data_IF_954316108635
#
_entry.id   IF_954316108635
#
_cell.length_a   1.000
_cell.length_b   1.000
_cell.length_c   1.000
_cell.angle_alpha   90.00
_cell.angle_beta   90.00
_cell.angle_gamma   90.00
#
_symmetry.space_group_name_H-M   'P 1'
#
loop_
_entity.id
_entity.type
_entity.pdbx_description
1 polymer ?
#
# COMPACT_ATOMS: atom_id res chain seq x y z
N UNK A 1 -5.54 -7.72 -1.15
CA UNK A 1 -4.74 -6.88 -0.81
C UNK A 1 -3.71 -6.77 -0.77
N UNK A 2 -2.90 -5.39 -1.03
CA UNK A 2 -1.19 -5.57 -1.60
C UNK A 2 -0.06 -4.81 -0.84
N UNK A 3 0.68 -5.93 -0.53
CA UNK A 3 1.77 -4.91 -0.40
C UNK A 3 2.88 -4.53 -0.98
N UNK A 4 3.07 -2.64 -0.79
CA UNK A 4 3.77 -2.12 -1.85
C UNK A 4 5.47 -1.55 -1.01
N UNK A 5 6.38 -1.84 -1.71
CA UNK A 5 7.58 -1.23 -1.02
C UNK A 5 7.49 -0.34 -1.68
N UNK A 6 8.04 1.18 -1.18
CA UNK A 6 8.81 2.33 -1.62
C UNK A 6 10.06 2.21 -1.89
N UNK A 7 9.86 1.34 -2.65
CA UNK A 7 11.81 2.28 -3.78
C UNK A 7 11.88 3.37 -4.25
N UNK A 8 11.17 4.34 -4.35
CA UNK A 8 11.48 5.98 -4.53
C UNK A 8 12.31 6.34 -3.56
N UNK A 9 13.47 6.06 -2.98
CA UNK A 9 14.74 7.32 -2.83
C UNK A 9 15.53 7.50 -4.02
N UNK A 10 14.98 8.48 -4.66
CA UNK A 10 16.22 9.44 -5.18
C UNK A 10 17.67 9.28 -4.93
N UNK A 11 18.44 8.83 -5.86
CA UNK A 11 19.70 9.05 -5.86
C UNK A 11 20.09 10.46 -4.86
N UNK A 12 21.38 10.91 -4.59
CA UNK A 12 21.49 12.40 -4.08
C UNK A 12 22.58 12.83 -5.50
N UNK A 13 22.08 13.54 -6.21
CA UNK A 13 23.08 14.18 -7.58
C UNK A 13 24.44 14.56 -6.39
N UNK A 14 25.69 14.61 -6.72
CA UNK A 14 26.42 15.14 -6.11
C UNK A 14 26.65 16.41 -6.42
N UNK A 15 27.32 17.04 -5.56
CA UNK A 15 27.63 18.18 -5.26
C UNK A 15 29.25 18.79 -6.21
N UNK A 16 29.21 18.81 -7.10
CA UNK A 16 30.76 19.31 -7.79
C UNK A 16 31.08 20.82 -7.17
N UNK A 17 31.78 21.09 -6.11
CA UNK A 17 32.86 22.24 -5.92
C UNK A 17 33.01 22.94 -6.84
N UNK A 18 32.71 24.14 -7.06
CA UNK A 18 34.06 24.94 -7.62
C UNK A 18 34.25 26.68 -7.17
N UNK A 19 35.36 26.99 -7.04
CA UNK A 19 35.86 27.87 -6.48
C UNK A 19 35.52 29.53 -6.22
N UNK A 20 35.20 30.49 -4.95
CA UNK A 20 34.94 31.78 -5.02
C UNK A 20 36.20 32.68 -5.96
N UNK A 21 36.25 33.74 -6.58
CA UNK A 21 37.03 35.30 -6.51
C UNK A 21 36.44 35.94 -6.63
N UNK A 22 36.58 36.88 -5.69
CA UNK A 22 35.86 37.95 -5.17
C UNK A 22 36.32 39.38 -6.92
N UNK A 23 35.31 40.36 -6.80
CA UNK A 23 36.08 41.72 -6.51
C UNK A 23 34.63 42.39 -6.86
N UNK A 24 35.16 43.29 -6.17
CA UNK A 24 33.82 44.85 -6.04
C UNK A 24 34.21 45.78 -7.62
N UNK A 25 32.89 46.54 -7.12
CA UNK A 25 32.75 48.03 -7.78
C UNK A 25 31.97 48.03 -8.91
N UNK A 26 31.53 49.08 -9.15
CA UNK A 26 30.68 50.45 -8.69
C UNK A 26 29.57 51.00 -9.15
N UNK A 27 28.57 51.71 -8.64
CA UNK A 27 27.72 52.61 -8.75
C UNK A 27 27.55 53.09 -10.41
N UNK A 28 26.40 53.08 -11.07
CA UNK A 28 25.79 54.56 -11.61
C UNK A 28 24.47 54.55 -11.40
N UNK A 29 24.06 55.48 -11.11
CA UNK A 29 22.38 55.54 -11.54
C UNK A 29 22.31 56.21 -12.86
N UNK A 30 21.03 55.66 -13.44
CA UNK A 30 20.61 56.35 -14.54
C UNK A 30 18.75 56.13 -14.64
N UNK A 31 18.25 56.96 -15.17
CA UNK A 31 16.68 56.99 -14.50
C UNK A 31 15.95 56.75 -15.81
N UNK A 32 14.36 56.50 -14.98
CA UNK A 32 13.48 55.79 -15.98
C UNK A 32 13.02 56.48 -17.25
N UNK A 33 12.86 55.22 -17.70
CA UNK A 33 11.93 55.74 -19.08
C UNK A 33 10.94 54.80 -19.00
N UNK A 34 9.75 54.83 -18.39
CA UNK A 34 8.61 53.63 -18.18
C UNK A 34 7.71 54.08 -19.97
N UNK A 35 7.93 53.14 -20.55
CA UNK A 35 7.02 52.02 -21.99
C UNK A 35 6.25 50.95 -21.45
N UNK A 36 4.88 50.52 -21.68
CA UNK A 36 4.56 49.68 -20.97
C UNK A 36 4.67 48.83 -22.23
N UNK A 37 5.52 47.65 -21.40
CA UNK A 37 6.11 46.44 -22.89
C UNK A 37 4.61 45.71 -22.51
N UNK A 38 3.53 45.31 -23.57
CA UNK A 38 3.17 44.24 -23.74
C UNK A 38 3.89 43.36 -23.98
N UNK A 39 3.35 42.11 -22.81
CA UNK A 39 4.26 40.74 -22.99
C UNK A 39 3.32 40.20 -24.26
N UNK A 40 3.95 39.68 -25.19
CA UNK A 40 2.90 39.20 -26.22
C UNK A 40 3.80 37.67 -25.83
N UNK A 41 2.77 37.11 -25.05
CA UNK A 41 2.88 35.34 -24.67
C UNK A 41 2.50 35.11 -25.85
N UNK A 42 3.47 34.18 -26.64
CA UNK A 42 2.96 33.57 -28.01
C UNK A 42 2.61 32.15 -27.26
N UNK A 43 0.96 31.82 -27.66
CA UNK A 43 0.74 30.45 -27.39
C UNK A 43 1.23 29.93 -28.31
N UNK A 44 1.87 28.62 -27.84
CA UNK A 44 2.33 27.36 -29.19
C UNK A 44 1.72 26.74 -29.47
N UNK A 45 0.18 26.64 -29.44
CA UNK A 45 -0.96 25.99 -30.71
C UNK A 45 -1.44 27.03 -30.72
N UNK A 46 -1.69 27.18 -32.24
CA UNK A 46 -3.04 27.95 -32.66
C UNK A 46 -4.29 27.04 -32.65
N UNK A 47 -5.07 27.71 -31.34
CA UNK A 47 -6.26 27.49 -30.85
C UNK A 47 -7.01 28.08 -32.14
N UNK A 48 -7.76 26.71 -33.03
CA UNK A 48 -8.76 27.74 -34.14
C UNK A 48 -9.74 26.86 -33.46
N UNK A 49 -10.41 28.25 -32.53
CA UNK A 49 -11.70 28.74 -31.94
C UNK A 49 -12.47 30.14 -32.58
N UNK A 50 -13.66 30.09 -32.47
CA UNK A 50 -14.19 31.26 -32.57
C UNK A 50 -13.75 32.76 -32.02
N UNK A 51 -13.94 33.77 -32.03
CA UNK A 51 -13.56 34.84 -31.16
C UNK A 51 -14.63 34.46 -29.85
N UNK A 52 -15.76 34.50 -30.27
CA UNK A 52 -16.58 33.95 -28.85
C UNK A 52 -16.21 32.82 -27.97
N UNK A 53 -15.57 31.98 -28.60
CA UNK A 53 -15.51 30.91 -27.88
C UNK A 53 -14.18 30.78 -27.00
N UNK A 54 -12.94 31.70 -27.62
CA UNK A 54 -11.84 31.33 -27.47
C UNK A 54 -11.68 32.55 -26.00
N UNK A 55 -12.79 33.68 -26.53
CA UNK A 55 -13.20 34.40 -25.07
C UNK A 55 -13.42 33.79 -23.79
N UNK A 56 -14.38 33.12 -23.96
CA UNK A 56 -14.73 31.60 -22.88
C UNK A 56 -14.10 31.05 -22.28
N UNK A 57 -12.72 30.75 -23.46
CA UNK A 57 -12.13 29.82 -22.98
C UNK A 57 -11.16 30.33 -21.92
N UNK A 58 -10.83 31.80 -22.17
CA UNK A 58 -10.04 32.47 -21.45
C UNK A 58 -10.78 32.65 -20.12
N UNK A 59 -11.17 33.13 -20.16
CA UNK A 59 -12.28 33.79 -19.10
C UNK A 59 -12.55 32.32 -17.97
N UNK A 60 -13.01 31.42 -18.37
CA UNK A 60 -13.84 30.09 -17.68
C UNK A 60 -12.30 29.30 -17.36
N UNK A 61 -10.90 29.39 -17.85
CA UNK A 61 -9.84 28.90 -17.95
C UNK A 61 -9.69 27.60 -18.29
N UNK A 62 -10.88 27.08 -19.37
CA UNK A 62 -11.14 26.02 -19.61
C UNK A 62 -10.20 25.11 -20.96
N UNK A 63 -9.76 23.99 -20.46
CA UNK A 63 -8.46 23.58 -21.41
C UNK A 63 -9.23 22.99 -22.67
N UNK A 64 -8.10 23.46 -23.35
CA UNK A 64 -8.86 23.32 -25.35
C UNK A 64 -8.94 21.53 -25.57
N UNK A 65 -8.34 20.61 -24.83
CA UNK A 65 -7.73 19.46 -24.97
C UNK A 65 -9.07 18.87 -24.33
N UNK A 66 -9.88 19.96 -23.32
CA UNK A 66 -11.54 18.87 -23.64
C UNK A 66 -12.35 19.79 -23.88
N UNK A 67 -12.00 20.17 -24.84
CA UNK A 67 -13.31 21.02 -25.64
C UNK A 67 -13.07 19.95 -27.52
N UNK A 68 -14.21 19.09 -27.35
CA UNK A 68 -14.67 18.75 -28.84
C UNK A 68 -15.48 19.55 -30.01
N UNK A 69 -14.04 20.24 -31.06
CA UNK A 69 -14.68 20.95 -31.81
C UNK A 69 -15.80 20.31 -33.27
N UNK A 70 -16.83 20.97 -33.03
CA UNK A 70 -18.13 20.73 -33.92
C UNK A 70 -18.42 22.06 -35.12
N UNK A 71 -17.33 22.92 -34.97
CA UNK A 71 -17.52 24.05 -36.14
C UNK A 71 -16.81 23.50 -37.73
N UNK A 72 -16.98 24.44 -38.51
CA UNK A 72 -16.09 23.57 -39.61
C UNK A 72 -14.79 23.77 -39.78
N UNK A 73 -14.24 23.46 -40.24
CA UNK A 73 -12.59 23.21 -40.51
C UNK A 73 -12.22 22.90 -38.89
N UNK A 74 -12.85 21.93 -38.31
CA UNK A 74 -12.64 21.64 -37.10
C UNK A 74 -12.59 23.00 -35.66
N UNK A 75 -13.43 23.97 -36.34
CA UNK A 75 -12.95 25.23 -35.40
C UNK A 75 -14.00 24.61 -34.12
N UNK A 76 -13.48 25.02 -32.94
CA UNK A 76 -14.31 25.17 -31.64
C UNK A 76 -15.32 26.36 -31.55
N UNK A 77 -16.44 26.48 -31.18
CA UNK A 77 -17.73 26.96 -31.77
C UNK A 77 -18.01 27.27 -30.00
N UNK A 78 -18.76 28.20 -29.69
CA UNK A 78 -19.15 28.57 -28.30
C UNK A 78 -20.11 27.79 -27.91
N UNK A 79 -20.58 26.77 -27.90
CA UNK A 79 -21.63 25.54 -28.13
C UNK A 79 -20.88 24.89 -27.56
N UNK A 80 -19.66 24.00 -28.31
CA UNK A 80 -18.59 23.06 -27.83
C UNK A 80 -17.93 23.54 -26.48
N UNK A 81 -17.64 24.96 -26.34
CA UNK A 81 -17.25 24.70 -24.92
C UNK A 81 -18.01 25.38 -23.79
N UNK A 82 -19.07 25.70 -23.92
CA UNK A 82 -20.63 25.50 -22.79
C UNK A 82 -20.74 23.68 -23.13
N UNK A 83 -20.62 23.24 -23.79
CA UNK A 83 -20.67 21.56 -24.00
C UNK A 83 -19.85 21.40 -22.68
N UNK A 84 -18.39 21.56 -22.65
CA UNK A 84 -17.45 21.34 -21.97
C UNK A 84 -17.60 21.48 -20.47
N UNK A 85 -17.76 22.63 -20.40
CA UNK A 85 -18.22 23.21 -18.98
C UNK A 85 -19.68 23.00 -18.28
N UNK A 86 -20.53 22.57 -18.88
CA UNK A 86 -21.69 21.69 -18.40
C UNK A 86 -21.15 20.20 -18.31
N UNK A 87 -20.53 19.67 -18.59
CA UNK A 87 -20.15 17.97 -18.50
C UNK A 87 -18.31 18.36 -18.12
N UNK A 88 -17.90 18.54 -17.38
CA UNK A 88 -16.56 18.46 -16.58
C UNK A 88 -16.21 17.33 -16.67
N UNK A 89 -15.03 16.46 -17.02
CA UNK A 89 -14.28 15.25 -17.03
C UNK A 89 -14.71 14.65 -18.42
N UNK A 90 -15.20 15.16 -19.34
CA UNK A 90 -15.49 14.36 -20.70
C UNK A 90 -14.40 14.52 -21.55
N UNK A 91 -14.16 12.87 -21.89
CA UNK A 91 -13.46 13.01 -22.78
C UNK A 91 -13.77 13.85 -24.11
N UNK A 92 -12.76 14.14 -24.77
CA UNK A 92 -13.03 14.73 -26.45
C UNK A 92 -13.84 13.70 -27.46
N UNK A 93 -14.19 13.90 -28.21
CA UNK A 93 -15.07 13.20 -29.08
C UNK A 93 -15.89 12.05 -28.89
N UNK A 94 -15.91 11.90 -27.52
CA UNK A 94 -17.33 10.82 -27.10
C UNK A 94 -18.74 11.85 -27.06
N UNK A 95 -19.31 11.16 -27.51
CA UNK A 95 -21.22 11.11 -28.01
C UNK A 95 -21.78 11.25 -26.96
N UNK A 96 -22.41 12.31 -26.16
CA UNK A 96 -23.18 12.30 -24.90
C UNK A 96 -24.21 11.28 -25.08
N UNK A 97 -24.36 10.66 -23.90
CA UNK A 97 -25.16 9.75 -24.40
C UNK A 97 -25.58 8.31 -24.58
N UNK A 98 -24.16 7.96 -25.50
CA UNK A 98 -23.50 6.34 -25.87
C UNK A 98 -23.23 5.87 -25.03
N UNK A 99 -23.99 4.91 -24.82
CA UNK A 99 -23.69 3.58 -24.11
C UNK A 99 -22.69 2.71 -24.58
N UNK A 100 -21.13 3.26 -24.30
CA UNK A 100 -20.42 2.40 -25.23
C UNK A 100 -19.69 1.26 -23.95
N UNK A 101 -19.69 0.07 -24.14
CA UNK A 101 -19.46 -0.96 -23.79
C UNK A 101 -17.72 -1.63 -24.59
N UNK A 102 -16.90 -1.67 -23.57
CA UNK A 102 -15.74 -2.53 -24.10
C UNK A 102 -15.53 -3.87 -23.82
N UNK A 103 -15.67 -4.85 -24.40
CA UNK A 103 -15.72 -6.10 -24.05
C UNK A 103 -14.05 -6.69 -24.19
N UNK A 104 -13.65 -7.15 -23.07
CA UNK A 104 -11.92 -7.49 -22.94
C UNK A 104 -12.08 -9.18 -22.71
N UNK A 105 -11.46 -9.79 -22.96
CA UNK A 105 -11.11 -11.39 -22.43
C UNK A 105 -10.30 -11.71 -20.99
N UNK A 106 -10.59 -12.10 -20.49
CA UNK A 106 -9.71 -12.01 -19.37
C UNK A 106 -8.61 -12.91 -19.87
N UNK A 107 -7.92 -12.55 -19.17
CA UNK A 107 -6.14 -13.07 -19.19
C UNK A 107 -6.36 -14.49 -17.98
N UNK A 108 -5.46 -15.56 -18.71
CA UNK A 108 -5.33 -16.77 -17.95
C UNK A 108 -4.98 -16.88 -16.65
N UNK A 109 -4.06 -16.04 -15.98
CA UNK A 109 -3.88 -15.51 -14.99
C UNK A 109 -4.91 -15.10 -13.96
N UNK A 110 -5.92 -14.32 -14.56
CA UNK A 110 -6.97 -13.43 -14.03
C UNK A 110 -8.01 -14.66 -13.55
N UNK A 111 -8.19 -15.60 -15.16
CA UNK A 111 -9.38 -16.93 -15.06
C UNK A 111 -8.87 -17.73 -13.49
N UNK A 112 -7.74 -17.93 -13.37
CA UNK A 112 -7.17 -18.91 -12.58
C UNK A 112 -7.41 -18.54 -10.87
N UNK A 113 -6.85 -16.78 -10.86
CA UNK A 113 -7.20 -15.76 -9.75
C UNK A 113 -8.56 -16.28 -9.60
N UNK A 114 -9.59 -16.14 -10.29
CA UNK A 114 -11.37 -15.75 -10.30
C UNK A 114 -11.55 -17.04 -9.45
N UNK A 115 -11.40 -18.33 -10.31
CA UNK A 115 -11.81 -19.84 -9.60
C UNK A 115 -10.75 -20.07 -8.43
N UNK A 116 -9.85 -19.90 -7.72
CA UNK A 116 -9.60 -19.84 -6.49
C UNK A 116 -10.03 -19.01 -5.36
N UNK A 117 -10.49 -17.76 -5.80
CA UNK A 117 -11.30 -17.08 -4.87
C UNK A 117 -12.58 -17.22 -4.81
N UNK A 118 -13.10 -17.96 -5.68
CA UNK A 118 -14.28 -18.42 -5.89
C UNK A 118 -14.58 -19.63 -4.85
N UNK A 119 -13.57 -20.94 -5.19
CA UNK A 119 -13.06 -21.66 -4.23
C UNK A 119 -13.26 -21.30 -3.16
N UNK A 120 -11.99 -20.81 -2.78
CA UNK A 120 -12.20 -20.93 -0.95
C UNK A 120 -13.39 -19.90 -0.47
N UNK A 121 -13.71 -19.00 -1.02
CA UNK A 121 -14.93 -18.65 -0.68
C UNK A 121 -16.21 -19.91 -0.43
N UNK A 122 -16.20 -20.54 -1.29
CA UNK A 122 -17.35 -21.76 -1.21
C UNK A 122 -17.06 -22.98 -0.55
N UNK A 123 -15.27 -23.17 -0.04
CA UNK A 123 -15.00 -24.58 0.66
C UNK A 123 -14.60 -23.41 2.03
N UNK A 124 -15.07 -22.88 2.51
CA UNK A 124 -14.47 -22.46 4.11
C UNK A 124 -15.50 -21.89 4.37
N UNK A 125 -16.02 -22.24 5.94
CA UNK A 125 -16.86 -21.41 6.51
C UNK A 125 -16.23 -20.00 6.97
N UNK A 126 -16.23 -19.07 6.22
CA UNK A 126 -15.17 -18.20 6.19
C UNK A 126 -15.70 -17.13 7.17
N UNK A 127 -15.34 -16.75 8.25
CA UNK A 127 -15.44 -15.65 9.02
C UNK A 127 -14.33 -14.42 9.38
N UNK A 128 -14.65 -13.65 9.68
CA UNK A 128 -13.63 -12.23 10.24
C UNK A 128 -13.75 -11.70 11.42
N UNK A 129 -12.88 -11.74 12.36
CA UNK A 129 -12.96 -10.61 13.39
C UNK A 129 -11.71 -9.72 13.79
N UNK A 130 -12.28 -8.42 13.93
CA UNK A 130 -11.47 -7.48 14.18
C UNK A 130 -10.36 -6.91 15.00
N UNK A 131 -9.35 -6.11 15.26
CA UNK A 131 -8.94 -5.44 16.58
C UNK A 131 -8.39 -4.07 15.96
N UNK A 132 -7.99 -3.53 16.74
CA UNK A 132 -7.17 -2.02 16.84
C UNK A 132 -6.41 -2.20 17.26
N UNK A 133 -5.34 -1.92 17.07
CA UNK A 133 -3.53 -1.99 17.49
C UNK A 133 -2.83 0.02 17.36
N UNK A 134 -2.45 0.29 18.61
CA UNK A 134 -2.12 1.70 18.16
C UNK A 134 -0.41 0.99 18.05
N UNK A 135 -0.18 1.97 17.12
CA UNK A 135 1.26 1.37 16.58
C UNK A 135 2.36 2.52 17.07
N UNK A 136 2.32 3.57 18.22
CA UNK A 136 2.80 4.55 17.87
C UNK A 136 4.32 3.81 18.87
N UNK A 137 4.55 2.68 19.50
CA UNK A 137 5.58 2.51 20.04
C UNK A 137 7.05 1.90 18.84
N UNK A 138 6.02 1.16 17.63
CA UNK A 138 6.77 0.40 16.32
C UNK A 138 7.16 1.91 15.68
N UNK A 139 6.01 2.61 15.73
CA UNK A 139 7.13 4.05 14.97
C UNK A 139 7.71 4.91 15.31
N UNK A 140 7.86 4.95 17.09
CA UNK A 140 8.60 5.33 17.70
C UNK A 140 10.15 4.72 17.49
N UNK A 141 10.05 3.30 17.50
CA UNK A 141 11.41 2.51 17.09
C UNK A 141 12.08 2.82 16.00
N UNK A 142 11.51 2.97 14.59
CA UNK A 142 11.39 2.96 13.59
C UNK A 142 12.01 4.19 13.21
N UNK A 143 11.52 5.46 13.70
CA UNK A 143 11.78 6.79 14.03
C UNK A 143 13.30 6.82 14.48
N UNK A 144 13.65 6.09 15.76
CA UNK A 144 14.63 6.04 16.62
C UNK A 144 15.65 5.11 15.67
N UNK A 145 15.42 4.49 15.31
CA UNK A 145 16.75 3.42 14.70
C UNK A 145 16.61 3.09 12.77
N UNK A 146 15.51 3.70 12.24
CA UNK A 146 16.10 3.37 10.61
C UNK A 146 16.94 3.92 10.01
N UNK A 147 17.64 4.36 10.33
CA UNK A 147 19.13 5.08 9.73
C UNK A 147 20.08 4.02 9.87
N UNK A 148 20.43 3.75 11.38
CA UNK A 148 21.08 3.17 11.82
C UNK A 148 20.97 1.41 11.76
N UNK A 149 19.91 1.08 11.66
CA UNK A 149 19.68 -0.34 10.44
C UNK A 149 19.71 -0.75 9.43
N UNK A 150 19.37 0.59 8.66
CA UNK A 150 19.68 0.13 7.02
C UNK A 150 21.20 0.52 6.71
N UNK A 151 22.21 1.57 7.82
CA UNK A 151 23.62 1.38 7.55
C UNK A 151 24.12 -0.24 7.78
N UNK A 152 23.76 -1.22 9.10
CA UNK A 152 24.52 -2.48 9.35
C UNK A 152 23.75 -3.47 8.60
N UNK A 153 22.54 -3.10 8.12
CA UNK A 153 21.91 -4.54 7.59
C UNK A 153 21.76 -4.34 6.31
N UNK A 154 21.76 -3.06 5.28
CA UNK A 154 21.29 -3.16 3.93
C UNK A 154 19.89 -2.46 3.33
N UNK A 155 19.06 -3.05 4.22
CA UNK A 155 18.05 -2.75 4.50
C UNK A 155 17.35 -1.78 4.55
N UNK A 156 15.85 -1.35 4.56
CA UNK A 156 15.12 -0.16 5.80
C UNK A 156 14.29 -0.90 6.64
N UNK A 157 14.19 -0.66 7.87
CA UNK A 157 13.64 -1.57 8.86
C UNK A 157 11.98 -1.29 8.45
N UNK A 158 10.94 -2.10 8.12
CA UNK A 158 9.90 -1.66 7.70
C UNK A 158 8.71 -2.68 9.08
N UNK A 159 7.37 -2.09 8.41
CA UNK A 159 6.45 -2.64 8.99
C UNK A 159 6.12 -4.48 9.57
N UNK A 160 6.84 -5.23 8.37
CA UNK A 160 6.61 -6.01 8.02
C UNK A 160 7.30 -7.28 9.16
N UNK A 161 8.74 -6.82 8.95
CA UNK A 161 9.28 -7.81 10.05
C UNK A 161 8.41 -7.69 11.39
N UNK A 162 7.71 -6.64 12.31
CA UNK A 162 7.35 -6.73 13.19
C UNK A 162 6.39 -7.60 13.32
N UNK A 163 5.45 -7.41 12.03
CA UNK A 163 4.15 -7.95 11.82
C UNK A 163 4.15 -10.00 11.71
N UNK A 164 5.08 -9.85 11.15
CA UNK A 164 5.34 -11.79 10.42
C UNK A 164 6.03 -11.96 12.08
N UNK A 165 6.89 -11.51 13.00
CA UNK A 165 7.22 -11.75 14.53
C UNK A 165 6.02 -11.80 15.38
N UNK A 166 5.35 -11.07 15.21
CA UNK A 166 3.95 -10.86 16.51
C UNK A 166 3.12 -11.88 15.70
N UNK A 167 3.24 -12.55 14.58
CA UNK A 167 2.47 -13.65 14.05
C UNK A 167 3.14 -14.95 14.23
N UNK A 168 4.48 -15.13 14.38
CA UNK A 168 5.11 -16.29 14.30
C UNK A 168 5.18 -16.82 15.31
N UNK A 169 5.04 -15.58 16.42
CA UNK A 169 4.43 -16.03 18.08
C UNK A 169 3.31 -16.44 18.23
N UNK A 170 2.27 -15.64 17.86
CA UNK A 170 0.61 -15.94 18.03
C UNK A 170 0.76 -17.35 17.18
N UNK A 171 1.48 -17.82 16.17
CA UNK A 171 1.07 -19.09 15.67
C UNK A 171 1.34 -20.03 16.24
N UNK A 172 2.39 -20.22 16.95
CA UNK A 172 2.85 -21.14 17.98
C UNK A 172 2.07 -21.15 19.13
N UNK A 173 1.55 -20.09 19.87
CA UNK A 173 0.33 -19.90 21.24
C UNK A 173 -0.95 -20.99 20.33
N UNK A 174 -1.37 -20.56 19.32
CA UNK A 174 -2.12 -20.80 18.73
C UNK A 174 -2.19 -21.87 17.74
N UNK A 175 -2.22 -23.00 17.54
CA UNK A 175 -2.08 -24.18 16.23
C UNK A 175 -2.83 -24.11 15.76
N UNK A 176 -3.89 -24.02 15.63
CA UNK A 176 -5.47 -24.21 15.12
C UNK A 176 -4.96 -23.07 14.01
N UNK A 177 -5.10 -21.71 14.02
CA UNK A 177 -4.34 -20.63 13.18
C UNK A 177 -3.31 -20.95 12.21
N UNK A 178 -2.32 -21.90 12.26
CA UNK A 178 -1.36 -22.15 11.53
C UNK A 178 -1.85 -23.67 11.30
N UNK A 179 -3.02 -24.46 11.16
CA UNK A 179 -3.53 -25.56 10.43
C UNK A 179 -4.24 -25.38 9.09
N UNK A 180 -4.70 -26.65 8.45
CA UNK A 180 -5.20 -26.64 7.52
C UNK A 180 -6.07 -28.20 7.22
N UNK A 181 -7.06 -28.05 6.78
CA UNK A 181 -8.05 -29.39 6.57
C UNK A 181 -7.88 -30.11 4.99
N UNK A 182 -7.34 -30.96 5.51
CA UNK A 182 -7.04 -32.53 4.45
C UNK A 182 -8.25 -33.22 4.62
N UNK A 183 -8.72 -33.39 3.73
CA UNK A 183 -10.36 -34.72 3.96
C UNK A 183 -10.54 -34.53 5.36
N UNK A 184 -10.65 -35.42 6.03
CA UNK A 184 -11.34 -35.24 7.45
C UNK A 184 -10.09 -34.89 8.67
N UNK A 185 -8.94 -34.91 8.14
CA UNK A 185 -7.95 -34.50 8.92
C UNK A 185 -7.31 -33.16 9.21
N UNK A 186 -6.98 -32.83 10.58
CA UNK A 186 -6.39 -31.57 10.91
C UNK A 186 -4.98 -31.39 10.42
N UNK A 187 -4.19 -30.93 9.78
CA UNK A 187 -2.82 -30.97 9.70
C UNK A 187 -2.38 -29.83 10.29
N UNK A 188 -1.20 -30.03 11.50
CA UNK A 188 -0.94 -28.89 12.18
C UNK A 188 0.63 -28.68 11.74
N UNK A 189 1.27 -26.95 11.64
CA UNK A 189 2.51 -26.90 11.38
C UNK A 189 3.06 -26.40 12.78
N UNK A 190 4.26 -26.90 12.57
CA UNK A 190 4.94 -27.10 14.01
C UNK A 190 6.28 -25.85 13.10
N UNK A 191 6.11 -25.16 12.27
CA UNK A 191 7.06 -24.42 11.49
C UNK A 191 5.55 -23.10 10.78
N UNK A 192 6.40 -21.98 10.44
CA UNK A 192 6.06 -20.33 10.30
C UNK A 192 6.17 -20.41 9.05
N UNK A 193 5.56 -20.62 7.47
CA UNK A 193 5.94 -20.12 6.27
C UNK A 193 5.31 -19.14 6.18
N UNK A 194 5.26 -18.08 6.46
CA UNK A 194 4.60 -16.84 6.05
C UNK A 194 4.49 -15.73 4.66
N UNK A 195 3.45 -16.19 4.14
CA UNK A 195 2.92 -16.04 2.63
C UNK A 195 2.84 -14.25 3.09
N UNK A 196 3.30 -13.20 1.98
CA UNK A 196 3.18 -12.33 1.54
C UNK A 196 2.47 -11.35 0.81
N UNK A 197 1.36 -10.81 0.52
CA UNK A 197 0.84 -10.30 -0.15
C UNK A 197 1.15 -9.23 -1.17
N UNK A 198 1.83 -9.25 -2.33
CA UNK A 198 2.59 -8.60 -2.91
C UNK A 198 1.93 -7.96 -4.08
N UNK A 199 1.75 -6.94 -4.78
CA UNK A 199 1.25 -6.28 -6.06
C UNK A 199 2.11 -6.20 -6.88
N UNK A 200 2.47 -6.99 -8.31
CA UNK A 200 3.00 -7.12 -9.15
C UNK A 200 2.25 -6.83 -10.31
N UNK A 201 3.13 -6.13 -11.16
CA UNK A 201 2.11 -5.66 -12.72
C UNK A 201 1.34 -6.38 -13.21
N UNK A 202 1.61 -7.87 -13.55
CA UNK A 202 0.32 -8.84 -13.76
C UNK A 202 -0.49 -9.32 -12.57
N UNK A 203 -0.60 -8.81 -11.48
CA UNK A 203 -1.86 -9.22 -10.52
C UNK A 203 -1.22 -9.61 -8.71
N UNK A 204 -1.73 -9.58 -8.52
CA UNK A 204 -1.44 -9.81 -6.78
C UNK A 204 -1.05 -11.58 -6.74
N UNK A 205 0.14 -11.51 -6.36
CA UNK A 205 1.20 -12.40 -6.11
C UNK A 205 1.48 -12.63 -4.60
N UNK A 206 1.83 -14.07 -4.01
CA UNK A 206 1.46 -14.22 -2.46
C UNK A 206 3.46 -15.42 -1.96
N UNK A 207 4.08 -14.48 -2.33
CA UNK A 207 5.83 -15.12 -2.11
C UNK A 207 5.48 -15.42 -0.65
N UNK A 208 6.10 -16.26 -0.24
CA UNK A 208 6.89 -17.21 0.99
C UNK A 208 8.20 -17.03 1.54
N UNK A 209 7.78 -16.36 2.92
CA UNK A 209 9.01 -16.40 3.84
C UNK A 209 9.16 -17.58 4.22
N UNK A 210 9.90 -18.89 4.00
CA UNK A 210 10.41 -20.26 4.86
C UNK A 210 11.03 -19.75 6.41
N UNK A 211 10.35 -20.71 7.59
CA UNK A 211 10.67 -20.63 8.77
C UNK A 211 10.55 -19.20 9.11
N UNK A 212 9.92 -18.23 9.21
CA UNK A 212 10.09 -16.99 9.43
C UNK A 212 10.31 -16.77 11.34
N UNK A 213 10.13 -18.03 11.96
CA UNK A 213 10.15 -17.75 13.17
C UNK A 213 11.59 -17.99 14.01
N UNK A 214 12.62 -18.24 12.69
CA UNK A 214 13.69 -18.26 12.77
C UNK A 214 14.72 -16.93 12.57
N UNK A 215 14.24 -16.48 11.48
CA UNK A 215 14.88 -14.91 10.84
C UNK A 215 14.20 -13.70 11.88
N UNK A 216 15.63 -13.38 11.96
CA UNK A 216 15.95 -11.70 12.63
C UNK A 216 15.08 -11.03 11.75
N UNK A 217 15.05 -9.85 12.42
CA UNK A 217 14.12 -8.54 11.94
C UNK A 217 14.80 -8.35 10.03
N UNK A 218 16.44 -7.84 10.43
CA UNK A 218 16.55 -8.10 9.37
C UNK A 218 16.42 -9.02 8.35
N UNK A 219 16.74 -10.22 8.43
CA UNK A 219 16.35 -11.33 7.79
C UNK A 219 14.83 -11.72 7.39
N UNK A 220 14.23 -10.97 7.92
CA UNK A 220 12.32 -10.90 7.12
C UNK A 220 12.36 -9.75 6.30
N UNK A 221 13.28 -8.62 6.68
CA UNK A 221 13.21 -7.38 5.90
C UNK A 221 13.79 -7.73 4.70
N UNK A 222 15.09 -8.13 4.46
CA UNK A 222 15.68 -8.93 3.36
C UNK A 222 14.66 -9.60 2.58
N UNK A 223 14.51 -10.91 3.06
CA UNK A 223 13.68 -12.02 2.25
C UNK A 223 11.96 -10.69 1.59
N UNK A 224 11.22 -9.91 2.28
CA UNK A 224 10.58 -9.31 1.85
C UNK A 224 11.10 -8.21 0.50
N UNK A 225 12.02 -8.22 0.51
CA UNK A 225 12.49 -6.82 -0.42
C UNK A 225 12.81 -7.57 -1.75
N UNK A 226 13.76 -9.02 -1.43
CA UNK A 226 14.38 -10.15 -2.40
C UNK A 226 12.72 -10.55 -3.07
N UNK A 227 11.93 -10.71 -2.27
CA UNK A 227 10.78 -11.58 -2.90
C UNK A 227 9.62 -10.70 -3.62
N UNK A 228 9.80 -9.20 -3.46
CA UNK A 228 9.06 -8.44 -3.72
C UNK A 228 9.65 -7.72 -4.82
N UNK A 229 11.12 -7.76 -5.25
CA UNK A 229 11.42 -7.09 -6.41
C UNK A 229 11.57 -8.61 -7.54
N UNK A 230 11.58 -10.06 -7.14
CA UNK A 230 11.41 -11.03 -8.47
C UNK A 230 9.95 -10.68 -8.34
N UNK A 231 9.00 -10.44 -7.58
CA UNK A 231 7.57 -10.24 -8.15
C UNK A 231 7.33 -9.38 -9.27
N UNK A 232 8.23 -7.98 -8.70
CA UNK A 232 7.44 -6.80 -9.94
C UNK A 232 8.59 -7.23 -11.07
N UNK A 233 9.34 -7.56 -10.98
CA UNK A 233 10.01 -8.51 -12.53
C UNK A 233 9.63 -9.45 -13.19
N UNK A 234 8.53 -9.98 -12.76
CA UNK A 234 8.03 -11.79 -13.01
C UNK A 234 9.25 -13.20 -12.92
N UNK A 235 9.87 -12.75 -11.93
CA UNK A 235 10.90 -13.53 -11.42
C UNK A 235 10.61 -14.94 -10.30
N UNK A 236 9.66 -14.83 -9.80
CA UNK A 236 8.76 -15.57 -8.69
C UNK A 236 8.80 -17.11 -9.18
N UNK A 237 9.72 -18.36 -8.49
CA UNK A 237 9.50 -19.53 -8.99
C UNK A 237 7.71 -20.24 -8.18
N UNK A 238 7.49 -21.21 -8.37
CA UNK A 238 6.22 -21.70 -7.91
C UNK A 238 6.41 -22.26 -6.90
N UNK A 239 7.81 -22.74 -6.48
CA UNK A 239 8.04 -22.84 -4.90
C UNK A 239 8.31 -21.77 -3.85
N UNK A 240 8.59 -20.70 -4.67
CA UNK A 240 8.31 -19.57 -3.86
C UNK A 240 7.03 -19.06 -3.42
N UNK A 241 6.11 -19.21 -4.22
CA UNK A 241 4.66 -18.96 -3.83
C UNK A 241 3.69 -20.25 -3.41
N UNK A 242 4.30 -21.22 -3.46
CA UNK A 242 3.07 -22.29 -2.72
C UNK A 242 4.05 -23.03 -1.35
N UNK A 243 2.62 -23.46 -0.91
CA UNK A 243 3.35 -23.93 0.59
C UNK A 243 3.70 -23.03 2.13
N UNK A 244 3.25 -21.85 1.86
CA UNK A 244 3.13 -21.07 3.08
C UNK A 244 1.86 -21.68 3.86
N UNK A 245 2.34 -21.42 5.32
CA UNK A 245 1.13 -22.00 6.24
C UNK A 245 0.32 -20.92 6.80
N UNK A 246 0.91 -19.18 6.56
CA UNK A 246 -0.19 -18.28 7.27
C UNK A 246 0.50 -17.61 5.56
N UNK A 247 -0.84 -16.20 5.87
CA UNK A 247 -1.24 -15.37 4.97
C UNK A 247 -1.30 -13.92 5.72
N UNK A 248 -0.06 -13.37 5.31
CA UNK A 248 -0.10 -11.74 5.90
C UNK A 248 -0.39 -10.35 4.57
N UNK A 249 -1.58 -9.58 4.14
CA UNK A 249 -1.85 -8.54 3.14
C UNK A 249 -1.38 -7.71 4.08
N UNK A 250 -1.63 -6.20 3.22
CA UNK A 250 -1.66 -5.10 3.98
C UNK A 250 -2.38 -4.04 2.63
N UNK A 251 -3.55 -3.93 2.87
CA UNK A 251 -4.27 -2.80 2.20
C UNK A 251 -4.71 -1.16 2.28
N UNK A 252 -3.46 -1.09 3.38
CA UNK A 252 -3.65 0.08 3.95
C UNK A 252 -2.52 0.90 2.90
N UNK A 253 -1.22 0.44 2.40
CA UNK A 253 -0.68 1.73 1.60
C UNK A 253 -1.66 1.60 0.49
N UNK A 254 -3.09 1.24 -0.17
CA UNK A 254 -3.85 2.01 -0.90
C UNK A 254 -5.17 2.36 -0.19
N UNK A 255 -4.95 2.79 0.94
CA UNK A 255 -6.30 3.85 1.58
C UNK A 255 -7.66 2.72 2.21
N UNK A 256 -6.80 1.55 2.17
CA UNK A 256 -8.24 0.97 2.84
C UNK A 256 -8.15 1.44 4.48
N UNK A 257 -9.24 1.43 4.92
CA UNK A 257 -9.67 1.27 6.58
C UNK A 257 -9.92 0.28 6.91
N UNK A 258 -10.58 -0.85 6.41
CA UNK A 258 -10.88 -1.98 6.82
C UNK A 258 -11.07 -3.22 5.67
N UNK A 259 -10.98 -4.43 5.86
CA UNK A 259 -11.61 -5.42 5.04
C UNK A 259 -11.90 -6.60 5.38
N UNK A 260 -12.12 -7.17 4.67
CA UNK A 260 -12.54 -8.96 5.36
C UNK A 260 -11.57 -9.68 3.99
N UNK A 261 -10.41 -9.98 4.19
CA UNK A 261 -9.10 -10.59 3.09
C UNK A 261 -10.13 -12.19 2.68
N UNK A 262 -10.02 -12.27 1.73
CA UNK A 262 -10.05 -13.90 1.24
C UNK A 262 -8.91 -14.78 1.61
N UNK A 263 -9.47 -15.68 2.12
CA UNK A 263 -8.22 -17.44 2.95
C UNK A 263 -7.45 -17.14 1.42
N UNK A 264 -6.45 -17.39 1.80
CA UNK A 264 -5.47 -18.15 0.57
C UNK A 264 -5.20 -19.60 0.98
N UNK A 265 -6.13 -20.76 0.66
CA UNK A 265 -6.32 -21.71 0.56
C UNK A 265 -4.56 -22.24 -0.28
N UNK A 266 -4.54 -23.50 1.27
CA UNK A 266 -5.47 -24.30 1.68
C UNK A 266 -5.13 -23.94 3.18
N UNK A 267 -4.80 -22.64 3.25
CA UNK A 267 -4.60 -22.38 4.64
C UNK A 267 -5.71 -21.84 5.21
N UNK A 268 -5.76 -22.31 6.58
CA UNK A 268 -6.96 -21.86 7.67
C UNK A 268 -7.30 -20.09 8.02
N UNK A 269 -5.79 -19.19 7.55
CA UNK A 269 -6.09 -17.70 7.98
C UNK A 269 -5.45 -17.15 7.67
N UNK A 270 -5.76 -15.29 7.65
CA UNK A 270 -5.05 -14.50 6.81
C UNK A 270 -5.14 -13.25 7.54
N UNK A 271 -4.22 -12.66 7.46
CA UNK A 271 -4.41 -11.51 8.50
C UNK A 271 -4.20 -10.57 7.73
N UNK A 272 -5.08 -8.79 7.41
CA UNK A 272 -5.61 -7.89 7.01
C UNK A 272 -4.51 -6.81 7.84
N UNK A 273 -3.99 -6.09 7.61
CA UNK A 273 -3.36 -4.94 7.84
C UNK A 273 -3.92 -3.91 6.81
N UNK A 274 -4.29 -2.61 7.78
CA UNK A 274 -4.58 -1.66 6.85
C UNK A 274 -4.53 -0.07 7.06
N UNK A 275 -4.85 1.05 6.96
CA UNK A 275 -4.37 2.24 6.81
C UNK A 275 -4.15 2.85 8.72
N UNK A 276 -2.78 3.22 8.79
CA UNK A 276 -2.32 3.83 9.92
C UNK A 276 -3.11 5.32 9.86
N UNK A 277 -3.84 5.64 10.95
CA UNK A 277 -4.79 6.90 11.03
C UNK A 277 -5.19 7.43 12.51
N UNK A 278 -4.35 8.81 12.25
CA UNK A 278 -4.58 9.49 13.81
C UNK A 278 -6.14 9.49 14.16
N UNK A 279 -6.09 8.68 15.68
CA UNK A 279 -7.92 8.62 16.24
C UNK A 279 -7.58 9.18 17.59
N UNK A 280 -8.95 9.71 18.04
CA UNK A 280 -9.22 10.27 19.34
C UNK A 280 -9.70 8.41 20.30
N UNK A 281 -8.30 8.00 21.26
CA UNK A 281 -8.48 7.37 21.76
C UNK A 281 -8.77 8.01 23.20
N UNK A 282 -9.81 6.93 24.27
CA UNK A 282 -9.75 7.23 25.62
C UNK A 282 -8.76 6.58 26.43
N UNK A 283 -7.97 7.07 26.65
CA UNK A 283 -6.60 6.19 27.79
C UNK A 283 -6.72 6.91 29.20
N UNK A 284 -6.91 6.26 30.56
CA UNK A 284 -7.38 6.82 31.32
C UNK A 284 -8.16 7.91 31.45
N UNK A 285 -9.25 8.19 31.15
CA UNK A 285 -10.52 8.94 31.05
C UNK A 285 -10.01 10.20 30.22
N UNK A 286 -8.76 10.73 29.54
CA UNK A 286 -8.41 11.86 28.61
C UNK A 286 -8.87 10.49 27.37
N UNK A 287 -9.08 11.83 26.41
CA UNK A 287 -8.84 11.39 24.65
C UNK A 287 -7.49 12.34 24.39
N UNK A 288 -6.54 10.99 23.96
CA UNK A 288 -5.34 11.26 23.69
C UNK A 288 -5.34 10.68 21.66
N UNK A 289 -4.63 11.53 20.95
CA UNK A 289 -4.84 11.40 19.43
C UNK A 289 -3.53 9.95 19.17
N UNK A 290 -3.51 9.23 19.05
CA UNK A 290 -3.14 7.66 18.54
C UNK A 290 -3.19 7.42 16.83
N UNK A 291 -2.10 6.99 16.45
CA UNK A 291 -1.61 6.12 15.26
C UNK A 291 -2.32 4.61 15.60
N UNK A 292 -3.82 4.71 14.82
CA UNK A 292 -4.29 3.22 14.88
C UNK A 292 -4.48 2.82 13.74
N UNK A 293 -4.26 1.61 13.36
CA UNK A 293 -4.56 0.87 12.54
C UNK A 293 -5.15 -0.42 12.88
N UNK A 294 -6.65 -0.82 11.99
CA UNK A 294 -6.93 -2.19 11.92
C UNK A 294 -6.70 -3.20 11.80
N UNK A 295 -6.70 -4.16 12.30
CA UNK A 295 -6.41 -5.74 11.63
C UNK A 295 -7.86 -6.20 11.56
N UNK A 296 -7.19 -7.15 10.67
CA UNK A 296 -8.88 -8.05 10.19
C UNK A 296 -7.73 -9.37 10.21
N UNK A 297 -8.69 -10.85 10.57
CA UNK A 297 -8.22 -11.98 10.76
C UNK A 297 -9.60 -12.59 10.24
N UNK A 298 -9.36 -13.38 9.07
CA UNK A 298 -9.87 -13.96 8.43
C UNK A 298 -9.91 -15.30 8.43
N UNK A 299 -10.76 -16.30 8.67
CA UNK A 299 -10.39 -18.04 9.17
C UNK A 299 -11.32 -18.53 9.07
N UNK A 300 -11.15 -20.14 8.55
CA UNK A 300 -11.93 -20.61 8.77
C UNK A 300 -12.61 -21.55 9.82
N UNK A 301 -14.14 -21.24 9.83
CA UNK A 301 -14.70 -21.67 11.39
C UNK A 301 -15.10 -23.02 11.68
N UNK A 302 -14.79 -24.12 10.18
CA UNK A 302 -14.43 -25.61 10.60
C UNK A 302 -13.27 -26.03 12.12
N UNK A 303 -12.25 -25.37 11.47
CA UNK A 303 -11.53 -25.78 12.81
C UNK A 303 -10.69 -24.56 13.60
N UNK A 304 -11.05 -22.85 13.31
CA UNK A 304 -10.72 -22.00 14.00
C UNK A 304 -11.87 -21.42 14.85
N UNK A 305 -12.36 -21.36 16.31
CA UNK A 305 -13.38 -21.40 17.16
C UNK A 305 -12.99 -19.95 17.00
N UNK A 306 -13.81 -19.10 17.95
CA UNK A 306 -14.43 -17.85 17.99
C UNK A 306 -12.85 -17.34 19.15
N UNK A 307 -12.38 -18.62 20.21
CA UNK A 307 -11.82 -18.19 21.59
C UNK A 307 -10.13 -18.09 21.05
N UNK A 308 -9.97 -19.10 19.85
CA UNK A 308 -8.55 -19.17 18.87
C UNK A 308 -8.55 -18.42 18.80
N UNK A 309 -9.67 -17.33 17.31
CA UNK A 309 -9.26 -16.69 16.30
C UNK A 309 -8.79 -15.06 17.00
N UNK A 310 -9.89 -14.57 18.19
CA UNK A 310 -9.88 -13.98 18.98
C UNK A 310 -8.73 -13.41 19.89
N UNK A 311 -8.52 -14.50 20.34
CA UNK A 311 -7.12 -14.62 21.31
C UNK A 311 -5.78 -14.46 20.36
N UNK A 312 -5.88 -15.37 19.26
CA UNK A 312 -4.79 -15.39 18.35
C UNK A 312 -4.50 -13.29 18.00
N UNK A 313 -5.20 -12.69 17.75
CA UNK A 313 -5.38 -11.71 17.03
C UNK A 313 -5.16 -10.25 18.75
N UNK A 314 -5.44 -10.90 19.47
CA UNK A 314 -5.72 -10.17 20.86
C UNK A 314 -3.93 -9.94 20.89
N UNK A 315 -4.03 -11.72 20.88
CA UNK A 315 -1.78 -11.73 21.17
C UNK A 315 -0.95 -11.12 19.96
N UNK A 316 -1.29 -10.56 18.80
CA UNK A 316 -0.75 -10.13 17.88
C UNK A 316 -0.74 -8.39 18.48
N UNK A 317 -1.44 -7.99 18.22
CA UNK A 317 -2.02 -6.75 19.17
C UNK A 317 -0.88 -6.45 20.15
N UNK A 318 -0.78 -7.40 21.67
CA UNK A 318 -0.16 -6.76 22.23
C UNK A 318 1.24 -7.20 21.94
N UNK A 319 2.07 -8.28 20.84
CA UNK A 319 3.24 -7.96 20.83
C UNK A 319 3.65 -6.66 19.82
N UNK A 320 2.98 -6.23 19.26
CA UNK A 320 2.66 -5.20 18.22
C UNK A 320 2.82 -3.89 18.69
N UNK A 321 1.82 -3.49 19.80
CA UNK A 321 1.59 -2.71 21.33
C UNK A 321 3.28 -2.59 22.40
N UNK A 322 3.79 -4.03 22.19
CA UNK A 322 4.50 -3.75 23.33
C UNK A 322 5.87 -4.87 22.32
N UNK A 323 6.56 -4.05 21.72
CA UNK A 323 7.46 -4.58 20.43
C UNK A 323 9.11 -5.53 21.58
N UNK A 324 8.63 -5.02 22.91
CA UNK A 324 10.00 -5.67 23.34
C UNK A 324 9.61 -7.36 23.95
N UNK A 325 8.19 -7.66 24.36
CA UNK A 325 7.93 -9.01 24.27
C UNK A 325 8.44 -9.83 22.93
N UNK A 326 8.76 -9.09 21.31
CA UNK A 326 9.33 -9.94 20.45
C UNK A 326 10.96 -10.37 20.52
N UNK A 327 11.48 -10.15 21.68
CA UNK A 327 12.52 -11.06 22.18
C UNK A 327 12.57 -12.42 22.71
N UNK A 328 11.17 -12.16 23.49
CA UNK A 328 11.58 -13.91 24.20
C UNK A 328 9.65 -14.22 23.62
N UNK A 329 8.97 -13.19 23.49
CA UNK A 329 7.59 -13.65 23.21
C UNK A 329 6.91 -13.88 24.38
N UNK A 330 7.87 -13.45 25.49
CA UNK A 330 7.19 -12.86 26.82
C UNK A 330 7.76 -11.58 27.82
N UNK A 331 7.15 -10.97 28.49
CA UNK A 331 7.80 -9.89 28.99
C UNK A 331 9.67 -10.30 29.58
N UNK A 332 10.61 -9.53 29.33
CA UNK A 332 11.88 -9.57 29.65
C UNK A 332 12.33 -9.41 30.83
N UNK A 333 11.22 -8.71 31.52
CA UNK A 333 11.84 -8.35 32.93
C UNK A 333 11.23 -10.19 33.67
N UNK A 334 10.05 -10.40 33.50
CA UNK A 334 9.53 -11.64 34.33
C UNK A 334 10.40 -12.66 33.80
N UNK A 335 11.26 -12.52 32.43
CA UNK A 335 11.65 -13.55 32.08
C UNK A 335 13.53 -13.55 32.77
N UNK A 336 13.89 -12.17 32.86
CA UNK A 336 15.44 -12.32 33.82
C UNK A 336 15.01 -12.61 35.13
N UNK A 337 14.21 -12.93 35.79
CA UNK A 337 13.45 -13.07 37.14
C UNK A 337 12.78 -14.20 37.64
N UNK A 338 12.81 -14.85 36.33
CA UNK A 338 12.10 -16.01 36.13
C UNK A 338 11.10 -16.61 36.98
N UNK A 339 9.80 -15.41 36.52
CA UNK A 339 8.34 -15.10 36.84
C UNK A 339 7.40 -15.88 35.87
#
# INVERSE_FOLDING_TARGET
MVCSIDTTAGKPVGAEEKPTTSKSKENTQKELNLQPQTSTFKPETEIKATPVAAAIIADKKVDVKEVTPSGSNGKIVKQDVMAALANPGRKPGTVLFERNERVEKMSNLRKTISRRLVEAKNTTAMLTTFNEVDMSAIMEIRTRHKDKFKELHGVNLGFMSFFTKACTYALLEWPAVNAYIDGESIIYHEYCDISIAVSAPKGLVVPVIRNAESLSMAGIETKVVELATKAKENKLTIEEMTGGTFTITNGGIFGSMMSTPIINIPQSAILGMHKIQDRPMAINGQVVIKPMMYLALSYDHRIIDGRESVGFLVRVKELLENPELLLFGKDPVKSLLEL
#
